data_IF_559828489460
#
_entry.id   IF_559828489460
#
_cell.length_a   1.000
_cell.length_b   1.000
_cell.length_c   1.000
_cell.angle_alpha   90.00
_cell.angle_beta   90.00
_cell.angle_gamma   90.00
#
_symmetry.space_group_name_H-M   'P 1'
#
loop_
_entity.id
_entity.type
_entity.pdbx_description
1 polymer ?
#
# COMPACT_ATOMS: atom_id res chain seq x y z
N UNK A 1 -17.71 7.93 4.49
CA UNK A 1 -17.11 6.63 5.07
C UNK A 1 -16.43 6.53 6.07
N UNK A 2 -15.01 7.55 5.58
CA UNK A 2 -13.64 7.12 6.70
C UNK A 2 -14.25 7.94 8.27
N UNK A 3 -15.25 9.20 7.84
CA UNK A 3 -15.14 9.82 9.41
C UNK A 3 -16.23 8.45 10.95
N UNK A 4 -16.86 7.46 9.84
CA UNK A 4 -17.64 6.56 11.00
C UNK A 4 -17.16 5.69 11.74
N UNK A 5 -15.83 5.28 11.10
CA UNK A 5 -14.82 4.30 11.73
C UNK A 5 -14.24 5.15 12.89
N UNK A 6 -13.45 6.39 13.05
CA UNK A 6 -13.29 7.06 14.05
C UNK A 6 -13.62 7.85 15.09
N UNK A 7 -15.42 8.11 14.62
CA UNK A 7 -15.85 9.05 15.74
C UNK A 7 -16.78 8.07 16.50
N UNK A 8 -16.80 6.60 15.50
CA UNK A 8 -18.40 5.61 16.72
C UNK A 8 -17.49 4.88 17.44
N UNK A 9 -16.49 4.25 17.24
CA UNK A 9 -15.51 3.33 17.76
C UNK A 9 -14.85 3.86 19.14
N UNK A 10 -14.12 4.77 18.71
CA UNK A 10 -12.85 5.14 19.70
C UNK A 10 -13.36 5.77 20.98
N UNK A 11 -14.03 5.80 22.07
CA UNK A 11 -14.24 6.53 22.87
C UNK A 11 -13.35 7.64 22.96
N UNK A 12 -13.63 8.98 23.68
CA UNK A 12 -12.80 10.04 23.77
C UNK A 12 -11.70 9.23 24.73
N UNK A 13 -10.32 8.66 24.64
CA UNK A 13 -9.38 8.44 25.38
C UNK A 13 -8.80 9.45 25.14
N UNK A 14 -8.19 9.80 27.04
CA UNK A 14 -7.07 11.10 27.16
C UNK A 14 -5.79 10.25 26.22
N UNK A 15 -5.85 9.15 26.10
CA UNK A 15 -4.37 8.57 25.80
C UNK A 15 -4.31 9.27 23.72
N UNK A 16 -3.14 9.00 23.65
CA UNK A 16 -2.69 9.29 22.44
C UNK A 16 -3.30 8.21 21.11
N UNK A 17 -3.69 8.60 20.28
CA UNK A 17 -3.75 7.63 18.74
C UNK A 17 -4.02 8.40 17.56
N UNK A 18 -3.18 7.65 16.58
CA UNK A 18 -3.65 8.45 15.29
C UNK A 18 -3.09 7.38 13.83
N UNK A 19 -3.68 7.76 13.02
CA UNK A 19 -3.19 6.78 11.90
C UNK A 19 -3.01 7.07 10.98
N UNK A 20 -1.99 6.52 10.11
CA UNK A 20 -1.29 6.81 8.72
C UNK A 20 -2.51 6.95 7.31
N UNK A 21 -2.56 7.52 6.72
CA UNK A 21 -3.20 7.54 5.79
C UNK A 21 -3.24 8.27 4.53
N UNK A 22 -2.11 8.69 4.04
CA UNK A 22 -1.33 9.06 3.56
C UNK A 22 0.11 9.19 3.47
N UNK A 23 1.22 8.49 2.21
CA UNK A 23 2.50 9.00 2.32
C UNK A 23 2.68 9.86 1.06
N UNK A 24 3.80 10.65 1.56
CA UNK A 24 3.82 11.56 0.32
C UNK A 24 5.70 11.79 0.62
N UNK A 25 5.94 11.03 -0.91
CA UNK A 25 8.06 11.44 -1.07
C UNK A 25 8.43 12.20 -1.88
N UNK A 26 9.24 12.50 -2.04
CA UNK A 26 10.02 13.54 -3.12
C UNK A 26 8.79 14.77 -3.41
N UNK A 27 8.55 15.46 -2.97
CA UNK A 27 7.74 17.04 -2.34
C UNK A 27 8.47 17.84 -2.99
N UNK A 28 9.86 17.80 -2.47
CA UNK A 28 11.08 18.90 -3.20
C UNK A 28 11.97 18.04 -3.66
N UNK A 29 12.39 18.41 -5.29
CA UNK A 29 13.34 17.65 -6.14
C UNK A 29 14.98 17.32 -5.04
N UNK A 30 15.10 18.42 -4.84
CA UNK A 30 16.68 18.98 -3.86
C UNK A 30 16.51 18.24 -2.67
N UNK A 31 15.47 17.55 -2.06
CA UNK A 31 15.02 17.05 -0.68
C UNK A 31 14.86 15.48 -1.30
N UNK A 32 15.25 14.69 -0.86
CA UNK A 32 14.66 13.40 -0.78
C UNK A 32 13.27 12.87 0.46
N UNK A 33 12.89 14.17 0.53
CA UNK A 33 11.67 14.17 1.98
C UNK A 33 10.77 12.88 1.71
N UNK A 34 10.45 12.27 2.79
CA UNK A 34 9.47 11.44 2.67
C UNK A 34 8.75 12.03 4.15
N UNK A 35 7.21 11.73 3.71
CA UNK A 35 6.28 12.19 4.44
C UNK A 35 5.01 11.61 4.66
N UNK A 36 4.95 11.64 6.11
CA UNK A 36 3.71 10.47 6.50
C UNK A 36 2.59 11.74 6.90
N UNK A 37 1.32 11.71 6.20
CA UNK A 37 0.28 12.01 6.98
C UNK A 37 -0.44 11.28 8.02
N UNK A 38 -0.23 11.59 8.97
CA UNK A 38 -1.68 10.98 10.11
C UNK A 38 -2.38 12.05 10.99
N UNK A 39 -3.95 11.49 10.91
CA UNK A 39 -4.76 12.17 11.38
C UNK A 39 -4.50 11.43 12.97
N UNK A 40 -5.09 12.50 13.84
CA UNK A 40 -5.20 12.47 15.14
C UNK A 40 -6.84 11.54 15.58
N UNK A 41 -6.57 10.57 16.28
CA UNK A 41 -7.88 10.21 16.38
C UNK A 41 -8.35 10.51 18.42
N UNK A 42 -7.69 10.37 19.26
CA UNK A 42 -7.51 10.52 20.80
C UNK A 42 -6.09 11.54 20.89
N UNK A 43 -6.25 12.00 22.24
CA UNK A 43 -5.55 12.64 22.95
C UNK A 43 -4.60 13.66 22.34
N UNK A 44 -3.57 14.00 22.76
CA UNK A 44 -3.11 15.18 22.54
C UNK A 44 -1.37 15.09 21.72
N UNK A 45 -1.06 15.06 20.44
CA UNK A 45 0.31 15.61 20.02
C UNK A 45 0.55 16.11 20.41
N UNK A 46 1.91 16.27 21.12
CA UNK A 46 3.07 16.81 21.17
C UNK A 46 4.37 16.95 19.86
N UNK A 47 5.18 17.52 19.98
CA UNK A 47 6.44 17.69 19.37
C UNK A 47 7.10 16.59 19.87
N UNK A 48 8.17 16.14 18.95
CA UNK A 48 8.79 15.08 19.64
C UNK A 48 8.93 14.01 20.75
N UNK A 49 7.22 13.44 20.57
CA UNK A 49 7.04 12.71 21.83
C UNK A 49 7.47 11.50 20.84
N UNK A 50 7.50 10.70 21.36
CA UNK A 50 7.40 8.67 21.44
C UNK A 50 6.39 8.12 21.42
N UNK A 51 5.93 7.60 19.98
CA UNK A 51 4.96 6.57 20.18
C UNK A 51 5.11 5.22 19.95
N UNK A 52 4.38 4.65 20.33
CA UNK A 52 3.84 2.62 19.45
C UNK A 52 3.30 3.00 18.29
N UNK A 53 4.37 2.22 17.55
CA UNK A 53 3.75 1.86 16.08
C UNK A 53 3.36 0.09 16.16
N UNK A 54 2.22 -0.32 16.18
CA UNK A 54 1.54 -1.00 16.16
C UNK A 54 1.88 -2.08 15.49
N UNK A 55 1.53 -1.86 13.92
CA UNK A 55 2.20 -3.07 12.90
C UNK A 55 3.98 -3.21 13.00
N UNK A 56 4.38 -2.20 13.19
CA UNK A 56 6.61 -2.33 13.13
C UNK A 56 6.38 -3.02 14.78
N UNK A 57 5.81 -2.91 15.32
CA UNK A 57 5.81 -3.25 17.12
C UNK A 57 6.86 -2.58 17.51
N UNK A 58 7.36 -1.73 17.67
CA UNK A 58 8.40 -0.62 18.17
C UNK A 58 8.38 0.78 18.40
N UNK A 59 8.85 1.11 19.08
CA UNK A 59 8.31 2.81 19.81
C UNK A 59 9.20 3.82 18.65
N UNK A 60 8.47 4.80 18.03
CA UNK A 60 9.04 5.78 17.51
C UNK A 60 9.23 7.08 17.77
N UNK A 61 10.46 7.92 17.78
CA UNK A 61 10.19 9.04 17.65
C UNK A 61 9.72 10.04 16.26
N UNK A 62 8.64 10.51 16.89
CA UNK A 62 8.04 11.86 15.94
C UNK A 62 8.37 13.05 15.89
N UNK A 63 9.31 13.24 14.33
CA UNK A 63 10.33 14.25 13.86
C UNK A 63 9.74 14.93 13.39
N UNK A 64 10.01 16.50 13.17
CA UNK A 64 9.20 17.14 12.07
C UNK A 64 8.06 17.41 11.73
N UNK A 65 7.49 17.99 13.17
CA UNK A 65 5.61 17.77 12.70
C UNK A 65 5.56 19.10 12.43
N UNK A 66 4.90 19.05 10.61
CA UNK A 66 4.59 20.06 10.11
C UNK A 66 2.92 19.80 9.57
N UNK A 67 2.48 21.20 9.66
CA UNK A 67 0.92 21.25 9.21
C UNK A 67 1.33 22.19 7.72
N UNK A 68 0.41 21.72 6.76
CA UNK A 68 0.37 21.83 5.46
C UNK A 68 -1.16 22.88 5.68
N UNK A 69 -0.24 24.21 5.45
CA UNK A 69 -1.72 24.96 4.80
C UNK A 69 -1.10 25.91 3.63
N UNK A 70 -2.07 25.26 2.53
CA UNK A 70 -1.80 25.50 0.92
C UNK A 70 0.06 25.31 0.47
N UNK A 71 0.77 26.70 0.34
CA UNK A 71 1.69 26.11 0.15
C UNK A 71 3.17 26.33 1.23
N UNK A 72 2.41 26.85 2.41
CA UNK A 72 3.17 26.87 3.54
C UNK A 72 2.97 25.74 4.56
N UNK A 73 4.38 25.77 4.98
CA UNK A 73 4.62 24.73 6.00
C UNK A 73 5.19 25.44 7.40
N UNK A 74 4.31 24.77 8.30
CA UNK A 74 4.32 25.65 10.05
C UNK A 74 4.86 24.42 10.43
N UNK A 75 5.64 24.38 11.52
CA UNK A 75 5.70 23.82 12.51
C UNK A 75 4.83 23.48 13.38
N UNK A 76 4.63 22.59 13.94
CA UNK A 76 3.37 22.15 14.93
C UNK A 76 3.96 21.61 16.26
N UNK A 77 3.60 22.36 17.23
CA UNK A 77 4.21 22.01 18.74
C UNK A 77 3.10 21.37 19.39
N UNK A 78 1.36 21.53 19.33
CA UNK A 78 0.68 20.21 19.98
C UNK A 78 -0.05 20.16 18.76
N UNK A 79 -1.07 19.37 18.64
CA UNK A 79 -2.23 18.76 18.05
C UNK A 79 -3.28 18.22 18.31
N UNK A 80 -4.54 18.51 18.16
CA UNK A 80 -5.76 17.87 18.99
C UNK A 80 -6.20 16.91 17.92
N UNK A 81 -6.66 15.98 18.25
CA UNK A 81 -8.05 14.97 17.99
C UNK A 81 -8.74 16.05 16.78
N UNK A 82 -8.76 14.86 15.60
CA UNK A 82 -9.18 15.74 14.28
C UNK A 82 -8.31 16.49 13.14
N UNK A 83 -7.09 16.70 13.92
CA UNK A 83 -6.17 17.53 13.37
C UNK A 83 -5.51 16.17 12.22
N UNK A 84 -4.82 17.19 11.28
CA UNK A 84 -3.98 16.31 10.53
C UNK A 84 -2.60 17.07 10.37
N UNK A 85 -1.24 16.24 10.76
CA UNK A 85 -0.30 16.81 10.52
C UNK A 85 0.74 15.52 9.79
N UNK A 86 1.79 15.99 9.10
CA UNK A 86 2.88 15.24 8.96
C UNK A 86 3.94 15.00 9.48
N UNK A 87 4.80 14.10 8.82
CA UNK A 87 5.70 13.77 10.06
C UNK A 87 7.04 13.32 9.36
N UNK A 88 8.21 13.30 9.70
CA UNK A 88 9.31 12.84 9.07
C UNK A 88 9.22 11.46 8.64
N UNK A 89 9.39 10.87 7.87
CA UNK A 89 9.26 9.37 7.91
C UNK A 89 10.23 8.82 7.26
N UNK A 90 11.33 7.69 7.80
CA UNK A 90 12.65 7.45 7.61
C UNK A 90 12.52 6.54 6.43
N UNK A 91 10.80 6.14 6.24
CA UNK A 91 10.86 4.99 5.30
C UNK A 91 10.43 3.44 5.89
N UNK A 92 10.01 4.40 7.38
CA UNK A 92 9.23 2.41 8.32
C UNK A 92 7.54 2.50 8.45
N UNK A 93 7.00 3.45 7.99
CA UNK A 93 5.38 3.71 7.80
C UNK A 93 5.26 3.17 6.44
N UNK A 94 4.01 2.96 6.20
CA UNK A 94 3.06 2.10 5.35
C UNK A 94 1.64 3.01 6.02
N UNK A 95 0.54 2.90 4.49
CA UNK A 95 -0.91 3.39 4.93
C UNK A 95 -1.45 2.34 5.63
N UNK A 96 -2.00 2.87 6.58
CA UNK A 96 -2.83 2.34 7.18
C UNK A 96 -2.42 1.71 9.07
N UNK A 97 -1.29 2.23 8.77
CA UNK A 97 -0.16 2.40 10.31
C UNK A 97 -0.93 2.63 11.29
N UNK A 98 -1.01 2.21 12.39
CA UNK A 98 -1.79 3.17 14.08
C UNK A 98 -0.40 3.44 14.90
N UNK A 99 -0.27 4.18 15.18
CA UNK A 99 0.25 5.03 16.28
C UNK A 99 -0.52 5.31 17.57
N UNK A 100 0.28 4.88 18.94
CA UNK A 100 -0.58 5.02 19.91
C UNK A 100 -0.03 4.55 21.08
N UNK A 101 -0.48 5.07 22.09
CA UNK A 101 0.33 5.06 23.63
C UNK A 101 0.58 3.65 23.71
N UNK A 102 1.53 3.08 24.12
CA UNK A 102 2.93 2.07 24.21
C UNK A 102 1.57 0.94 25.51
N UNK A 103 1.60 2.02 26.53
CA UNK A 103 0.89 1.00 27.82
C UNK A 103 -0.52 0.31 27.17
N UNK A 104 -1.46 1.36 26.33
CA UNK A 104 -2.67 1.08 25.88
C UNK A 104 -2.84 0.92 24.46
N UNK A 105 -2.23 -0.23 23.78
CA UNK A 105 -2.60 -0.76 22.51
C UNK A 105 -4.06 -0.24 21.98
N UNK A 106 -3.95 0.30 20.67
CA UNK A 106 -5.37 0.45 19.85
C UNK A 106 -4.40 0.10 18.42
N UNK A 107 -5.84 -0.75 17.52
CA UNK A 107 -5.05 -0.94 16.19
C UNK A 107 -6.56 -0.77 15.75
N UNK A 108 -6.39 0.50 14.35
CA UNK A 108 -6.85 0.35 13.54
C UNK A 108 -7.23 -0.66 12.74
N UNK A 109 -8.71 -0.12 12.06
CA UNK A 109 -8.91 -1.26 11.04
C UNK A 109 -8.21 -1.32 9.38
N UNK A 110 -7.51 -2.10 8.90
CA UNK A 110 -6.72 -1.62 7.49
C UNK A 110 -8.37 -0.45 6.67
N UNK A 111 -7.42 0.35 5.61
CA UNK A 111 -7.48 0.93 5.01
C UNK A 111 -8.44 -0.25 3.84
N UNK A 112 -10.09 -0.14 3.58
CA UNK A 112 -10.01 -0.77 2.50
C UNK A 112 -9.52 -0.46 1.09
N UNK A 113 -9.03 -1.57 0.47
CA UNK A 113 -7.76 -1.67 -0.62
C UNK A 113 -8.96 -1.96 -1.80
N UNK A 114 -9.12 -0.37 -2.46
CA UNK A 114 -9.97 -1.43 -3.90
C UNK A 114 -8.79 -2.03 -4.81
N UNK A 115 -9.68 -3.20 -4.94
CA UNK A 115 -8.79 -4.32 -6.18
C UNK A 115 -8.96 -3.30 -7.53
N UNK A 116 -7.55 -3.68 -8.13
CA UNK A 116 -6.84 -3.11 -9.56
C UNK A 116 -8.09 -3.78 -10.36
N UNK A 117 -8.19 -2.76 -11.66
CA UNK A 117 -8.96 -3.58 -12.45
C UNK A 117 -8.09 -3.42 -13.79
N UNK A 118 -7.15 -2.89 -13.76
CA UNK A 118 -6.02 -3.03 -14.88
C UNK A 118 -4.78 -3.12 -14.63
N UNK A 119 -4.19 -4.10 -15.11
CA UNK A 119 -2.72 -4.81 -14.78
C UNK A 119 -2.25 -4.13 -16.48
N UNK A 120 -0.62 -4.31 -15.75
CA UNK A 120 0.49 -3.83 -17.00
C UNK A 120 1.56 -4.71 -16.49
N UNK A 121 2.32 -5.00 -17.36
CA UNK A 121 3.71 -5.87 -17.23
C UNK A 121 4.63 -4.62 -17.13
N UNK A 122 5.37 -4.11 -15.94
CA UNK A 122 6.97 -3.00 -16.36
C UNK A 122 7.83 -3.07 -16.36
N UNK A 123 8.76 -2.91 -17.03
CA UNK A 123 10.40 -3.13 -16.46
C UNK A 123 10.83 -1.68 -17.25
N UNK A 124 12.17 -1.74 -16.26
CA UNK A 124 13.29 -1.07 -17.10
C UNK A 124 13.67 -1.12 -18.69
N UNK A 125 13.36 0.37 -19.44
CA UNK A 125 13.53 0.26 -20.67
C UNK A 125 15.67 0.45 -20.91
N UNK A 126 16.08 0.57 -19.90
CA UNK A 126 17.46 0.73 -19.66
C UNK A 126 17.92 -0.08 -18.75
N UNK A 127 18.49 -1.71 -18.46
CA UNK A 127 18.94 -3.00 -17.66
C UNK A 127 19.78 -1.78 -16.26
N UNK A 128 20.68 -0.56 -16.79
CA UNK A 128 21.61 -0.09 -16.39
C UNK A 128 20.62 1.06 -15.22
N UNK A 129 19.55 1.41 -15.60
CA UNK A 129 18.22 2.11 -14.49
C UNK A 129 17.63 1.28 -13.44
N UNK A 130 17.79 -0.07 -13.62
CA UNK A 130 17.08 -1.05 -12.81
C UNK A 130 16.93 -0.50 -11.27
N UNK A 131 18.42 -0.46 -10.63
CA UNK A 131 18.08 -0.02 -9.03
C UNK A 131 17.49 1.03 -8.70
N UNK A 132 17.31 2.17 -9.84
CA UNK A 132 16.80 3.43 -9.71
C UNK A 132 15.07 2.76 -10.38
N UNK A 133 14.59 2.19 -10.67
CA UNK A 133 13.49 1.56 -11.19
C UNK A 133 12.67 0.94 -10.42
N UNK A 134 13.61 0.25 -9.21
CA UNK A 134 12.50 -0.82 -8.38
C UNK A 134 12.52 0.04 -6.95
N UNK A 135 13.49 0.78 -6.72
CA UNK A 135 13.61 2.10 -5.64
C UNK A 135 12.05 3.00 -6.37
N UNK A 136 11.82 3.30 -7.46
CA UNK A 136 10.86 3.66 -7.66
C UNK A 136 9.59 3.27 -7.56
N UNK A 137 9.36 2.22 -8.00
CA UNK A 137 8.50 1.20 -7.95
C UNK A 137 7.94 0.63 -6.94
N UNK A 138 8.91 0.57 -6.01
CA UNK A 138 8.45 -0.10 -4.22
C UNK A 138 7.86 1.44 -3.80
N UNK A 139 8.87 2.51 -3.98
CA UNK A 139 8.13 3.94 -3.08
C UNK A 139 6.92 4.17 -3.49
N UNK A 140 6.28 4.11 -4.91
CA UNK A 140 5.27 4.74 -5.53
C UNK A 140 4.30 3.39 -5.00
N UNK A 141 4.42 2.32 -4.65
CA UNK A 141 3.69 1.58 -3.43
C UNK A 141 3.18 1.72 -2.52
N UNK A 142 4.35 1.99 -2.16
CA UNK A 142 3.75 2.04 -0.41
C UNK A 142 3.22 3.84 -0.61
N UNK A 143 3.02 4.81 -1.23
CA UNK A 143 2.36 5.81 -1.43
C UNK A 143 0.67 5.48 -1.86
N UNK A 144 0.57 4.08 -2.07
CA UNK A 144 -0.47 3.64 -2.62
C UNK A 144 -0.76 4.18 -3.81
N UNK A 145 -0.44 4.97 -4.78
CA UNK A 145 -0.53 5.12 -6.39
C UNK A 145 -0.63 3.91 -7.42
N UNK A 146 -0.02 2.54 -7.08
CA UNK A 146 -0.09 1.26 -6.99
C UNK A 146 -0.11 0.49 -6.68
N UNK A 147 -0.73 -0.57 -6.84
CA UNK A 147 -0.48 -1.99 -6.16
C UNK A 147 0.35 -2.47 -6.95
N UNK A 148 1.51 -3.55 -6.75
CA UNK A 148 2.49 -4.13 -7.20
C UNK A 148 2.76 -5.69 -6.85
N UNK A 149 2.87 -6.63 -8.10
CA UNK A 149 2.95 -8.19 -7.80
C UNK A 149 3.67 -8.43 -8.40
N UNK A 150 4.40 -9.71 -7.85
CA UNK A 150 5.56 -10.41 -8.55
C UNK A 150 5.11 -11.67 -8.63
N UNK A 151 5.39 -12.32 -10.01
CA UNK A 151 5.48 -13.47 -10.55
C UNK A 151 6.79 -14.48 -10.03
N UNK A 152 6.40 -15.17 -9.75
CA UNK A 152 7.80 -16.34 -8.75
C UNK A 152 8.88 -16.73 -9.42
N UNK A 153 8.66 -17.33 -10.81
CA UNK A 153 9.71 -17.95 -11.59
C UNK A 153 10.30 -17.24 -12.89
N UNK A 154 10.06 -15.21 -12.84
CA UNK A 154 9.91 -14.53 -13.82
C UNK A 154 11.21 -13.78 -13.00
N UNK A 155 12.48 -13.95 -13.22
CA UNK A 155 14.03 -12.81 -12.33
C UNK A 155 12.78 -11.73 -11.84
N UNK A 156 13.92 -11.03 -11.20
CA UNK A 156 13.67 -9.60 -10.44
C UNK A 156 13.26 -8.19 -11.41
N UNK A 157 13.49 -8.71 -12.98
CA UNK A 157 13.35 -7.82 -14.28
C UNK A 157 11.80 -7.12 -14.45
N UNK A 158 11.12 -7.74 -13.99
CA UNK A 158 9.72 -7.18 -14.62
C UNK A 158 8.33 -7.28 -13.19
N UNK A 159 7.54 -6.28 -13.25
CA UNK A 159 6.53 -6.24 -11.88
C UNK A 159 5.81 -6.27 -12.74
N UNK A 160 4.36 -6.81 -12.51
CA UNK A 160 2.85 -6.64 -12.95
C UNK A 160 2.43 -5.16 -11.91
N UNK A 161 1.96 -4.51 -12.29
CA UNK A 161 1.40 -3.33 -11.72
C UNK A 161 -0.07 -3.39 -12.01
N UNK A 162 -0.81 -3.07 -10.90
CA UNK A 162 -2.08 -3.11 -10.97
C UNK A 162 -2.63 -1.59 -10.06
N UNK A 163 -3.84 -0.96 -11.06
CA UNK A 163 -4.37 0.17 -10.80
C UNK A 163 -5.51 0.27 -10.83
N UNK A 164 -6.55 0.81 -10.20
CA UNK A 164 -8.02 1.27 -10.23
C UNK A 164 -8.46 1.75 -11.74
N UNK A 165 -7.38 3.17 -12.49
CA UNK A 165 -7.61 3.63 -13.64
C UNK A 165 -6.70 4.26 -14.50
N UNK A 166 -6.69 4.43 -16.15
CA UNK A 166 -5.74 4.50 -16.51
C UNK A 166 -4.08 5.12 -16.52
N UNK A 167 -5.05 6.44 -15.93
CA UNK A 167 -4.50 7.63 -15.41
C UNK A 167 -2.90 7.30 -14.17
N UNK A 168 -3.59 6.32 -13.64
CA UNK A 168 -2.59 6.07 -12.28
C UNK A 168 -0.96 5.70 -13.10
N UNK A 169 -1.02 4.91 -15.08
CA UNK A 169 -0.29 4.21 -15.15
C UNK A 169 0.48 5.28 -15.89
N UNK A 170 0.06 6.54 -16.49
CA UNK A 170 0.74 7.46 -16.95
C UNK A 170 1.16 8.45 -15.60
N UNK A 171 0.64 8.28 -14.84
CA UNK A 171 1.51 9.15 -13.44
C UNK A 171 2.56 8.43 -13.06
N UNK A 172 2.68 6.97 -13.37
CA UNK A 172 3.57 6.12 -12.55
C UNK A 172 4.83 6.30 -13.65
N UNK A 173 4.81 6.20 -15.10
CA UNK A 173 5.25 7.00 -16.01
C UNK A 173 6.64 7.97 -15.94
N UNK A 174 5.51 8.89 -15.67
CA UNK A 174 5.88 10.27 -15.37
C UNK A 174 6.51 10.79 -14.81
N UNK A 175 6.28 10.17 -13.17
CA UNK A 175 6.98 9.97 -11.83
C UNK A 175 8.24 9.14 -11.88
N UNK A 176 8.39 8.21 -12.37
CA UNK A 176 9.50 7.08 -12.51
C UNK A 176 10.63 7.80 -13.52
N UNK A 177 10.15 8.53 -14.59
CA UNK A 177 11.33 9.35 -15.48
C UNK A 177 11.52 10.79 -14.55
N UNK A 178 10.90 11.45 -13.99
CA UNK A 178 11.12 12.76 -13.40
C UNK A 178 12.04 12.41 -11.42
N UNK A 179 11.39 11.81 -11.07
CA UNK A 179 11.81 11.96 -9.89
C UNK A 179 12.97 10.17 -9.57
N UNK A 180 12.55 9.44 -10.71
CA UNK A 180 13.59 8.26 -10.78
C UNK A 180 15.28 8.15 -11.84
N UNK A 181 15.13 9.07 -12.69
CA UNK A 181 15.30 8.61 -13.80
C UNK A 181 15.69 7.20 -14.79
N UNK A 182 14.79 6.80 -14.19
CA UNK A 182 13.92 5.37 -14.95
C UNK A 182 13.06 5.70 -16.11
N UNK A 183 13.39 5.41 -17.48
CA UNK A 183 12.01 5.43 -18.32
C UNK A 183 11.43 4.01 -18.34
N UNK A 184 10.36 3.97 -17.91
CA UNK A 184 9.46 2.05 -18.27
C UNK A 184 9.34 1.62 -19.72
N UNK A 185 9.36 0.65 -20.29
CA UNK A 185 7.98 -0.28 -20.80
C UNK A 185 7.28 -1.05 -20.39
N UNK A 186 5.71 -0.42 -20.64
CA UNK A 186 4.26 -1.23 -20.45
C UNK A 186 4.04 -1.73 -21.29
N UNK A 187 3.65 -2.90 -20.71
CA UNK A 187 2.75 -3.16 -21.64
C UNK A 187 1.17 -4.12 -20.78
N UNK A 188 0.57 -3.61 -21.23
CA UNK A 188 -1.05 -3.80 -20.77
C UNK A 188 -1.32 -5.25 -20.68
N UNK A 189 -1.76 -5.70 -20.16
CA UNK A 189 -1.93 -7.35 -19.53
C UNK A 189 -3.63 -7.68 -19.73
N UNK A 190 -4.12 -8.61 -20.28
CA UNK A 190 -5.61 -8.94 -20.31
C UNK A 190 -6.49 -9.10 -19.17
N UNK A 191 -6.13 -8.61 -18.32
CA UNK A 191 -6.58 -8.96 -16.65
C UNK A 191 -7.55 -7.56 -16.35
N UNK A 192 -8.67 -8.12 -15.99
CA UNK A 192 -9.43 -6.89 -15.10
C UNK A 192 -10.01 -7.73 -13.77
N UNK A 193 -9.47 -8.68 -13.48
CA UNK A 193 -10.03 -9.24 -12.07
C UNK A 193 -9.01 -9.43 -11.36
N UNK A 194 -8.89 -9.01 -9.86
CA UNK A 194 -8.20 -9.82 -9.23
C UNK A 194 -8.59 -10.71 -7.75
N UNK A 195 -8.10 -12.07 -7.77
CA UNK A 195 -8.73 -12.41 -6.18
C UNK A 195 -7.26 -12.61 -5.51
N UNK A 196 -7.33 -12.62 -4.38
CA UNK A 196 -6.44 -12.91 -3.24
C UNK A 196 -6.55 -14.75 -2.77
N UNK A 197 -6.09 -15.51 -3.17
CA UNK A 197 -6.52 -17.00 -3.16
C UNK A 197 -5.48 -17.42 -1.79
N UNK A 198 -6.36 -18.40 -0.99
CA UNK A 198 -6.58 -18.88 0.11
C UNK A 198 -7.09 -20.21 0.30
N UNK A 199 -5.83 -21.05 0.61
CA UNK A 199 -5.98 -22.46 0.94
C UNK A 199 -5.26 -23.34 2.45
N UNK A 200 -5.79 -24.38 3.01
CA UNK A 200 -5.32 -24.95 3.64
C UNK A 200 -3.89 -25.49 3.87
N UNK A 201 -3.80 -26.30 2.49
CA UNK A 201 -2.90 -26.81 2.03
C UNK A 201 -1.91 -26.07 0.66
N UNK A 202 -0.99 -25.28 1.17
CA UNK A 202 -0.69 -24.64 -0.12
C UNK A 202 -0.23 -25.13 -1.71
N UNK A 203 0.27 -26.11 -1.59
CA UNK A 203 0.26 -26.95 -2.76
C UNK A 203 -1.30 -27.03 -4.23
N UNK A 204 -2.57 -26.79 -3.24
CA UNK A 204 -3.52 -26.48 -3.90
C UNK A 204 -3.27 -25.09 -4.78
N UNK A 205 -2.40 -24.23 -4.37
CA UNK A 205 -2.11 -22.86 -4.91
C UNK A 205 -1.35 -22.75 -6.23
N UNK A 206 -0.83 -23.54 -5.91
CA UNK A 206 0.57 -24.02 -6.76
C UNK A 206 0.01 -24.88 -8.07
N UNK A 207 -0.84 -25.36 -7.72
CA UNK A 207 -1.30 -26.33 -8.78
C UNK A 207 -3.09 -26.10 -9.14
N UNK A 208 -3.44 -24.67 -9.16
CA UNK A 208 -4.64 -23.87 -9.45
C UNK A 208 -4.94 -24.52 -10.71
N UNK A 209 -6.15 -25.38 -10.84
CA UNK A 209 -6.75 -25.94 -12.09
C UNK A 209 -7.58 -25.17 -12.96
N UNK A 210 -7.21 -25.07 -14.10
CA UNK A 210 -8.39 -24.01 -15.35
C UNK A 210 -7.44 -22.71 -15.28
N UNK A 211 -6.12 -22.16 -14.93
CA UNK A 211 -5.52 -20.88 -15.45
C UNK A 211 -4.72 -20.82 -16.17
N UNK A 212 -4.80 -21.86 -17.10
CA UNK A 212 -4.50 -21.08 -18.63
C UNK A 212 -4.85 -19.72 -19.57
N UNK A 213 -5.45 -18.87 -19.11
CA UNK A 213 -6.22 -17.86 -19.48
C UNK A 213 -5.77 -16.76 -17.84
N UNK A 214 -4.98 -17.38 -17.27
CA UNK A 214 -5.37 -16.20 -15.56
C UNK A 214 -3.80 -16.46 -15.83
N UNK A 215 -3.23 -15.20 -14.61
CA UNK A 215 -1.70 -15.13 -13.81
C UNK A 215 -2.14 -15.66 -12.20
N UNK A 216 -1.28 -16.65 -11.83
CA UNK A 216 -0.79 -16.39 -10.58
C UNK A 216 0.40 -15.47 -10.02
N UNK A 217 0.21 -14.08 -9.54
CA UNK A 217 0.81 -13.28 -9.04
C UNK A 217 0.88 -13.30 -7.28
N UNK A 218 2.22 -12.57 -6.67
CA UNK A 218 2.17 -12.47 -5.68
C UNK A 218 2.13 -11.09 -4.75
N UNK A 219 1.55 -10.43 -3.83
CA UNK A 219 1.27 -9.15 -3.83
C UNK A 219 2.09 -8.87 -2.54
N UNK A 220 3.09 -7.74 -1.90
CA UNK A 220 3.75 -6.84 -1.35
C UNK A 220 4.08 -7.92 -0.19
N UNK A 221 2.91 -8.44 0.45
CA UNK A 221 3.20 -9.34 1.71
C UNK A 221 3.58 -11.14 1.30
N UNK A 222 3.49 -11.30 -0.05
CA UNK A 222 3.96 -12.75 -0.40
C UNK A 222 2.77 -13.31 -0.29
N UNK A 223 1.22 -12.87 -0.48
CA UNK A 223 -0.01 -13.51 -0.63
C UNK A 223 -0.12 -14.11 -2.16
N UNK A 224 -0.87 -14.85 -2.45
CA UNK A 224 -0.94 -15.35 -3.85
C UNK A 224 -2.36 -14.60 -4.66
N UNK A 225 -2.73 -13.84 -5.59
CA UNK A 225 -3.11 -13.72 -6.39
C UNK A 225 -3.47 -14.22 -7.76
N UNK A 226 -5.05 -14.49 -7.67
CA UNK A 226 -5.03 -14.51 -9.60
C UNK A 226 -5.63 -13.77 -9.76
N UNK A 227 -5.12 -13.59 -11.32
CA UNK A 227 -5.65 -12.66 -12.63
C UNK A 227 -6.15 -13.21 -12.94
N UNK A 228 -7.44 -12.76 -13.91
CA UNK A 228 -7.74 -13.29 -14.58
C UNK A 228 -8.92 -11.94 -15.35
N UNK A 229 -9.11 -12.65 -16.85
CA UNK A 229 -10.09 -11.58 -17.90
C UNK A 229 -11.02 -10.67 -17.55
N UNK A 230 -11.95 -12.06 -16.91
CA UNK A 230 -13.35 -11.64 -16.86
C UNK A 230 -13.97 -12.36 -15.42
N UNK A 231 -15.04 -12.43 -15.18
CA UNK A 231 -15.72 -12.76 -14.01
C UNK A 231 -16.33 -14.55 -14.30
N UNK A 232 -16.46 -14.55 -15.67
CA UNK A 232 -16.78 -16.23 -16.31
C UNK A 232 -14.91 -17.08 -16.47
N UNK A 233 -14.33 -16.39 -16.72
CA UNK A 233 -13.35 -16.89 -16.05
C UNK A 233 -12.60 -17.11 -14.59
N UNK A 234 -13.40 -16.39 -14.04
CA UNK A 234 -12.89 -16.91 -12.56
C UNK A 234 -13.94 -17.64 -12.05
N UNK A 235 -15.46 -17.61 -12.26
CA UNK A 235 -16.43 -18.82 -12.09
C UNK A 235 -15.58 -19.97 -12.40
N UNK A 236 -15.40 -20.66 -13.60
CA UNK A 236 -14.30 -21.18 -14.21
C UNK A 236 -13.15 -22.42 -13.29
N UNK A 237 -12.75 -21.39 -12.91
CA UNK A 237 -11.47 -21.51 -11.37
C UNK A 237 -12.20 -21.79 -10.55
N UNK A 238 -13.37 -20.71 -10.13
CA UNK A 238 -13.68 -21.26 -8.67
C UNK A 238 -14.09 -22.73 -8.61
N UNK A 239 -14.98 -23.14 -9.98
CA UNK A 239 -15.58 -24.68 -9.75
C UNK A 239 -14.70 -25.87 -9.64
N UNK A 240 -13.41 -25.64 -10.09
CA UNK A 240 -12.35 -26.65 -10.86
C UNK A 240 -11.08 -26.52 -9.17
N UNK A 241 -11.66 -25.86 -8.04
CA UNK A 241 -10.54 -25.87 -7.35
C UNK A 241 -11.69 -25.44 -5.91
N UNK A 242 -12.52 -26.60 -5.48
CA UNK A 242 -13.33 -26.50 -4.11
C UNK A 242 -12.72 -26.09 -2.65
N UNK A 243 -11.40 -26.18 -3.13
CA UNK A 243 -10.67 -26.34 -1.35
C UNK A 243 -10.04 -24.77 -1.58
N UNK A 244 -10.46 -24.09 -2.15
CA UNK A 244 -9.30 -23.08 -2.46
C UNK A 244 -10.47 -21.54 -2.39
N UNK A 245 -10.53 -20.87 -1.34
CA UNK A 245 -11.21 -19.65 -0.74
C UNK A 245 -10.36 -18.52 -1.95
N UNK A 246 -11.87 -17.50 -2.85
CA UNK A 246 -11.35 -16.04 -3.44
C UNK A 246 -11.34 -15.09 -3.06
N UNK A 247 -11.03 -14.47 -2.46
CA UNK A 247 -11.14 -13.07 -1.92
C UNK A 247 -11.43 -11.66 -2.76
N UNK A 248 -11.63 -11.10 -2.91
CA UNK A 248 -11.67 -9.84 -3.27
C UNK A 248 -10.41 -8.55 -2.73
N UNK A 249 -10.37 -8.51 -1.29
CA UNK A 249 -9.69 -7.93 -0.09
C UNK A 249 -9.25 -8.86 0.52
N UNK A 250 -7.31 -8.18 0.11
CA UNK A 250 -6.48 -8.95 1.00
C UNK A 250 -6.35 -9.24 2.83
N UNK A 251 -7.18 -8.16 3.27
CA UNK A 251 -7.69 -8.46 4.45
C UNK A 251 -8.40 -9.62 4.82
N UNK A 252 -9.01 -9.97 4.16
CA UNK A 252 -9.51 -11.41 4.47
C UNK A 252 -9.04 -12.77 3.83
N UNK A 253 -7.95 -12.36 3.17
CA UNK A 253 -6.98 -13.76 3.24
C UNK A 253 -5.87 -13.82 3.87
N UNK A 254 -5.98 -14.37 5.10
CA UNK A 254 -4.68 -14.72 6.31
C UNK A 254 -3.85 -15.13 5.91
N UNK A 255 -3.01 -14.34 5.98
CA UNK A 255 -1.10 -14.71 6.14
C UNK A 255 -1.15 -15.93 6.00
N UNK A 256 -0.70 -17.14 5.18
CA UNK A 256 -0.31 -18.71 5.47
C UNK A 256 1.23 -18.47 6.14
#
# INVERSE_FOLDING_TARGET
>A
VGSEMCIRDSPCRDEFSAFIFKIQANMNPAHRDRISFMRICSGVFEKGMTVWHVQGQKPVKLAQPQQFMAQERTTVEKAYPGDIIGVFDPGIFTIGDTLCNEKHPVQFEDFPIFPPEIFAKVQPKDSMKRKQFEKGIVQLAQEGAIQVFKQKDIGMESFVVGVVGVLQLEVLEYRLLNEYNAKLLLEQLPYSVARWVYADDPELIRNIKGLDNGMLVYDKLGRPVVLVSNEWNLNWILERNPGINFTQVPSEARAI
#
